data_IF_711718828428
#
_entry.id   IF_711718828428
#
_cell.length_a   1.000
_cell.length_b   1.000
_cell.length_c   1.000
_cell.angle_alpha   90.00
_cell.angle_beta   90.00
_cell.angle_gamma   90.00
#
_symmetry.space_group_name_H-M   'P 1'
#
loop_
_entity.id
_entity.type
_entity.pdbx_description
1 polymer ?
#
# COMPACT_ATOMS: atom_id res chain seq x y z
N UNK A 1 -75.87 37.95 9.93
CA UNK A 1 -75.09 38.71 8.97
C UNK A 1 -73.81 37.98 8.85
N UNK A 2 -73.77 37.07 8.19
CA UNK A 2 -72.18 37.36 8.03
C UNK A 2 -71.21 37.99 6.73
N UNK A 3 -70.14 38.50 7.26
CA UNK A 3 -69.55 39.12 6.22
C UNK A 3 -67.91 37.76 6.09
N UNK A 4 -67.83 37.63 4.93
CA UNK A 4 -66.96 37.16 4.64
C UNK A 4 -65.75 38.42 4.06
N UNK A 5 -64.86 38.66 4.73
CA UNK A 5 -63.31 39.23 4.56
C UNK A 5 -62.52 38.16 3.73
N UNK A 6 -62.42 37.97 2.75
CA UNK A 6 -61.66 37.21 1.98
C UNK A 6 -60.58 38.35 1.88
N UNK A 7 -59.10 38.00 2.86
CA UNK A 7 -58.05 38.70 2.50
C UNK A 7 -57.12 37.64 1.20
N UNK A 8 -57.29 38.48 0.00
CA UNK A 8 -56.31 38.24 -1.20
C UNK A 8 -55.00 38.04 -0.75
N UNK A 9 -54.43 37.36 -0.33
CA UNK A 9 -52.65 37.18 -0.20
C UNK A 9 -52.01 37.44 -1.74
N UNK A 10 -51.79 38.55 -2.47
CA UNK A 10 -51.21 38.20 -3.70
C UNK A 10 -50.15 37.71 -3.45
N UNK A 11 -49.96 36.43 -3.90
CA UNK A 11 -48.49 36.09 -4.31
C UNK A 11 -48.12 36.45 -5.09
N UNK A 12 -47.10 37.35 -5.13
CA UNK A 12 -46.31 37.59 -6.28
C UNK A 12 -45.28 36.55 -7.01
N UNK A 13 -46.05 35.97 -7.63
CA UNK A 13 -45.34 34.91 -8.77
C UNK A 13 -44.33 35.38 -9.26
N UNK A 14 -42.80 35.25 -8.28
CA UNK A 14 -41.70 35.47 -8.72
C UNK A 14 -40.85 34.08 -9.15
N UNK A 15 -41.41 33.36 -10.26
CA UNK A 15 -40.94 32.52 -11.09
C UNK A 15 -40.15 33.33 -12.50
N UNK A 16 -39.32 34.13 -11.95
CA UNK A 16 -38.42 34.61 -12.80
C UNK A 16 -37.62 33.39 -13.33
N UNK A 17 -38.25 32.55 -14.02
CA UNK A 17 -37.14 31.34 -14.65
C UNK A 17 -36.20 31.90 -15.45
N UNK A 18 -35.02 32.32 -15.39
CA UNK A 18 -34.20 32.37 -15.88
C UNK A 18 -33.57 31.21 -16.79
N UNK A 19 -34.29 31.30 -18.68
CA UNK A 19 -34.05 30.48 -19.58
C UNK A 19 -33.00 30.78 -19.66
N UNK A 20 -31.54 29.77 -19.07
CA UNK A 20 -30.36 29.77 -19.87
C UNK A 20 -29.87 29.07 -20.63
N UNK A 21 -29.97 29.05 -22.35
CA UNK A 21 -29.34 28.49 -23.08
C UNK A 21 -28.06 27.87 -23.64
N UNK A 22 -27.89 27.51 -23.22
CA UNK A 22 -25.82 26.77 -23.67
C UNK A 22 -25.67 25.87 -24.81
N UNK A 23 -25.63 27.27 -25.68
CA UNK A 23 -24.81 26.67 -27.36
C UNK A 23 -23.45 26.36 -27.29
N UNK A 24 -23.17 24.96 -27.71
CA UNK A 24 -22.05 24.83 -27.99
C UNK A 24 -21.61 24.80 -29.23
N UNK A 25 -21.18 25.87 -29.40
CA UNK A 25 -20.71 26.05 -30.92
C UNK A 25 -19.61 25.35 -31.76
N UNK A 26 -18.59 24.53 -30.72
CA UNK A 26 -17.70 23.64 -31.26
C UNK A 26 -17.42 22.30 -30.44
N UNK A 27 -18.09 21.46 -30.01
CA UNK A 27 -18.10 20.55 -29.03
C UNK A 27 -16.85 19.70 -28.83
N UNK A 28 -15.93 19.67 -29.82
CA UNK A 28 -14.38 19.00 -30.16
C UNK A 28 -13.42 20.01 -29.43
N UNK A 29 -13.58 21.35 -29.22
CA UNK A 29 -13.06 22.48 -28.89
C UNK A 29 -12.86 22.28 -26.83
N UNK A 30 -14.25 22.04 -26.92
CA UNK A 30 -15.06 21.68 -25.32
C UNK A 30 -14.49 20.88 -24.89
N UNK A 31 -14.46 19.34 -25.24
CA UNK A 31 -13.79 18.43 -25.26
C UNK A 31 -12.40 18.08 -25.22
N UNK A 32 -11.53 18.37 -25.74
CA UNK A 32 -10.26 18.94 -26.04
C UNK A 32 -9.92 19.61 -24.38
N UNK A 33 -10.64 21.12 -24.01
CA UNK A 33 -10.49 21.69 -23.02
C UNK A 33 -10.31 20.80 -21.79
N UNK A 34 -11.42 20.02 -21.65
CA UNK A 34 -11.98 19.58 -20.61
C UNK A 34 -10.79 18.47 -20.42
N UNK A 35 -10.39 17.63 -21.14
CA UNK A 35 -9.09 16.55 -21.22
C UNK A 35 -7.96 17.12 -20.63
N UNK A 36 -7.68 18.36 -21.41
CA UNK A 36 -6.55 19.57 -20.60
C UNK A 36 -6.90 19.82 -19.47
N UNK A 37 -7.76 20.13 -18.94
CA UNK A 37 -8.02 20.68 -17.76
C UNK A 37 -7.65 19.06 -16.66
N UNK A 38 -8.31 18.13 -16.75
CA UNK A 38 -8.09 16.76 -16.38
C UNK A 38 -6.90 16.48 -16.45
N UNK A 39 -6.20 16.46 -17.29
CA UNK A 39 -4.95 15.89 -17.22
C UNK A 39 -3.79 17.22 -16.48
N UNK A 40 -4.37 18.46 -16.57
CA UNK A 40 -3.68 19.55 -15.30
C UNK A 40 -3.77 19.11 -13.91
N UNK A 41 -5.29 18.56 -13.56
CA UNK A 41 -5.56 18.44 -12.23
C UNK A 41 -4.72 17.05 -11.88
N UNK A 42 -4.82 15.90 -12.90
CA UNK A 42 -4.08 14.52 -12.45
C UNK A 42 -2.80 15.36 -12.32
N UNK A 43 -1.92 15.68 -13.06
CA UNK A 43 -0.40 15.94 -12.82
C UNK A 43 -0.28 16.30 -12.05
N UNK A 44 -0.98 17.61 -11.19
CA UNK A 44 -0.81 18.32 -9.97
C UNK A 44 -1.15 17.73 -8.93
N UNK A 45 -1.82 16.30 -9.13
CA UNK A 45 -1.95 15.41 -7.88
C UNK A 45 -1.06 13.97 -7.82
N UNK A 46 -0.13 14.06 -8.82
CA UNK A 46 0.71 13.02 -8.97
C UNK A 46 1.37 12.49 -7.83
N UNK A 47 1.96 13.84 -7.18
CA UNK A 47 3.00 13.54 -6.21
C UNK A 47 2.85 12.69 -4.88
N UNK A 48 1.12 13.16 -4.38
CA UNK A 48 0.94 12.54 -3.34
C UNK A 48 0.44 11.37 -3.91
N UNK A 49 -0.31 10.93 -5.03
CA UNK A 49 -1.10 9.90 -5.49
C UNK A 49 0.01 8.63 -5.22
N UNK A 50 1.28 9.18 -5.60
CA UNK A 50 2.69 7.98 -6.08
C UNK A 50 2.70 8.23 -4.07
N UNK A 51 2.68 9.16 -3.20
CA UNK A 51 3.26 8.43 -2.20
C UNK A 51 2.37 8.17 -1.13
N UNK A 52 0.95 7.97 -1.41
CA UNK A 52 0.12 7.40 -1.08
C UNK A 52 -0.27 6.04 -1.23
N UNK A 53 0.11 5.29 -2.81
CA UNK A 53 0.29 3.97 -3.00
C UNK A 53 1.54 3.80 -2.77
N UNK A 54 2.45 4.28 -2.74
CA UNK A 54 4.25 3.72 -2.20
C UNK A 54 4.25 3.45 -0.34
N UNK A 55 3.38 4.06 0.05
CA UNK A 55 3.00 3.87 1.84
C UNK A 55 2.17 2.83 1.90
N UNK A 56 0.78 2.50 1.54
CA UNK A 56 -0.44 2.03 1.29
C UNK A 56 0.58 0.43 1.10
N UNK A 57 1.05 0.58 -0.38
CA UNK A 57 1.43 -1.17 -0.71
C UNK A 57 3.11 -1.35 0.61
N UNK A 58 3.62 -0.84 0.72
CA UNK A 58 4.26 -1.17 2.12
C UNK A 58 3.87 -1.79 3.27
N UNK A 59 3.19 -0.70 4.04
CA UNK A 59 2.16 -1.15 4.94
C UNK A 59 1.41 -2.74 4.57
N UNK A 60 0.60 -3.04 3.47
CA UNK A 60 -0.18 -4.22 3.23
C UNK A 60 0.88 -5.13 3.09
N UNK A 61 2.06 -4.93 2.18
CA UNK A 61 3.07 -6.29 2.84
C UNK A 61 3.80 -6.36 4.27
N UNK A 62 4.15 -5.68 4.94
CA UNK A 62 4.24 -5.91 6.54
C UNK A 62 3.01 -6.50 6.87
N UNK A 63 1.62 -6.16 6.44
CA UNK A 63 0.36 -6.59 7.21
C UNK A 63 0.18 -8.08 7.47
N UNK A 64 0.56 -8.42 5.63
CA UNK A 64 0.80 -9.95 4.89
C UNK A 64 1.79 -10.82 5.37
N UNK A 65 2.96 -10.26 5.76
CA UNK A 65 4.09 -10.64 6.07
C UNK A 65 3.92 -10.74 7.80
N UNK A 66 3.40 -10.43 8.84
CA UNK A 66 3.23 -10.52 9.89
C UNK A 66 1.91 -11.53 10.29
N UNK A 67 0.97 -11.23 9.11
CA UNK A 67 -0.27 -12.46 9.70
C UNK A 67 0.11 -13.89 9.19
N UNK A 68 1.58 -13.69 8.71
CA UNK A 68 1.58 -14.78 7.67
C UNK A 68 1.85 -16.59 8.67
N UNK A 69 1.69 -18.23 8.56
CA UNK A 69 1.55 -18.70 9.43
C UNK A 69 3.25 -19.07 9.96
N UNK A 70 4.05 -19.00 8.91
CA UNK A 70 5.79 -19.06 9.42
C UNK A 70 6.08 -17.79 10.44
N UNK A 71 5.35 -16.42 10.06
CA UNK A 71 5.62 -15.43 11.23
C UNK A 71 5.32 -15.85 12.81
N UNK A 72 3.93 -16.31 12.79
CA UNK A 72 3.48 -16.85 13.58
C UNK A 72 3.90 -17.76 14.65
N UNK A 73 4.28 -19.17 13.92
CA UNK A 73 5.47 -20.07 14.54
C UNK A 73 6.70 -19.69 14.75
N UNK A 74 7.28 -18.50 14.07
CA UNK A 74 8.86 -17.30 14.14
C UNK A 74 8.47 -17.15 16.12
N UNK A 75 6.98 -16.33 16.37
CA UNK A 75 6.71 -15.37 17.52
C UNK A 75 6.82 -16.36 18.34
N UNK A 76 6.04 -17.12 18.36
CA UNK A 76 5.16 -18.11 19.46
C UNK A 76 5.14 -19.21 19.43
N UNK A 77 5.25 -19.99 18.17
CA UNK A 77 4.64 -21.02 17.65
C UNK A 77 6.71 -22.10 17.41
N UNK A 78 6.52 -23.21 17.48
CA UNK A 78 7.61 -24.48 17.08
C UNK A 78 8.77 -24.16 16.74
N UNK A 79 8.57 -23.14 15.57
CA UNK A 79 10.16 -22.74 14.99
C UNK A 79 10.70 -21.90 15.72
N UNK A 80 10.19 -21.02 16.79
CA UNK A 80 10.63 -19.89 17.52
C UNK A 80 11.91 -20.99 18.45
N UNK A 81 11.58 -22.12 19.17
CA UNK A 81 11.81 -23.12 20.01
C UNK A 81 13.05 -23.94 19.12
N UNK A 82 12.87 -24.29 17.67
CA UNK A 82 13.68 -24.70 16.68
C UNK A 82 14.75 -23.84 16.30
N UNK A 83 14.67 -22.38 15.79
CA UNK A 83 15.43 -21.80 15.63
C UNK A 83 16.31 -21.17 17.16
N UNK A 84 16.12 -21.35 18.22
CA UNK A 84 16.91 -20.16 19.21
C UNK A 84 16.92 -18.69 19.41
N UNK A 85 15.90 -18.29 18.28
CA UNK A 85 15.37 -16.97 18.32
C UNK A 85 15.00 -16.49 19.62
N UNK A 86 15.61 -15.68 20.74
CA UNK A 86 15.25 -14.96 21.35
C UNK A 86 14.69 -13.62 21.63
N UNK A 87 14.65 -12.91 20.40
CA UNK A 87 13.88 -11.48 20.55
C UNK A 87 12.97 -11.55 18.76
N UNK A 88 12.38 -12.57 18.64
CA UNK A 88 12.13 -12.50 17.05
C UNK A 88 11.06 -11.36 16.80
N UNK A 89 10.68 -11.09 17.74
CA UNK A 89 9.42 -9.78 17.18
C UNK A 89 10.02 -8.83 16.30
N UNK A 90 11.10 -8.13 17.46
CA UNK A 90 11.91 -6.77 16.42
C UNK A 90 13.01 -7.24 14.97
N UNK A 91 13.71 -8.79 15.33
CA UNK A 91 14.42 -8.83 14.03
C UNK A 91 13.46 -9.24 13.02
N UNK A 92 11.92 -9.48 13.27
CA UNK A 92 11.13 -9.81 12.37
C UNK A 92 10.76 -8.74 11.36
N UNK A 93 9.98 -7.53 12.00
CA UNK A 93 9.95 -6.31 11.86
C UNK A 93 10.94 -5.46 11.09
N UNK A 94 12.41 -5.58 11.63
CA UNK A 94 13.19 -5.10 10.80
C UNK A 94 13.52 -5.58 9.34
N UNK A 95 13.45 -6.74 9.11
CA UNK A 95 13.25 -7.67 8.08
C UNK A 95 12.24 -7.73 7.35
N UNK A 96 11.37 -7.42 7.73
CA UNK A 96 9.77 -6.74 7.12
C UNK A 96 9.92 -5.30 6.34
N UNK A 97 10.67 -4.53 7.17
CA UNK A 97 10.53 -3.38 6.68
C UNK A 97 11.97 -3.21 5.73
N UNK A 98 13.00 -4.05 5.40
CA UNK A 98 13.82 -4.18 4.51
C UNK A 98 13.08 -4.94 3.00
N UNK A 99 12.44 -5.52 3.58
CA UNK A 99 11.62 -6.22 2.64
C UNK A 99 10.65 -5.35 1.81
N UNK A 100 9.96 -4.37 2.50
CA UNK A 100 9.04 -3.25 2.03
C UNK A 100 9.85 -2.40 1.71
N UNK A 101 10.90 -1.97 2.19
CA UNK A 101 11.99 -1.18 1.06
C UNK A 101 12.10 -1.93 -0.09
N UNK A 102 12.12 -2.82 -0.62
CA UNK A 102 12.43 -3.00 -1.87
C UNK A 102 11.24 -2.39 -3.21
N UNK A 103 10.51 -2.36 -2.61
CA UNK A 103 9.04 -1.90 -3.26
C UNK A 103 9.28 -0.59 -3.73
N UNK A 104 9.38 -0.54 -5.37
CA UNK A 104 9.22 0.27 -6.02
C UNK A 104 7.75 0.98 -6.80
N UNK A 105 7.02 1.80 -6.59
CA UNK A 105 5.71 2.06 -7.22
C UNK A 105 6.25 3.33 -7.84
N UNK A 106 5.84 3.00 -9.38
CA UNK A 106 6.00 4.30 -10.48
C UNK A 106 5.05 4.36 -11.15
N UNK A 107 4.46 5.60 -11.38
CA UNK A 107 3.47 6.51 -11.62
C UNK A 107 4.03 7.22 -13.31
N UNK A 108 3.15 6.47 -14.72
CA UNK A 108 3.52 6.86 -15.33
C UNK A 108 2.27 7.58 -16.22
N UNK A 109 1.85 8.51 -16.31
CA UNK A 109 0.78 9.48 -17.33
C UNK A 109 1.26 9.38 -18.34
N UNK A 110 0.11 8.54 -19.00
CA UNK A 110 0.19 8.62 -20.84
C UNK A 110 -0.34 9.70 -21.00
N UNK A 111 0.02 9.87 -22.40
CA UNK A 111 -0.44 11.22 -22.81
C UNK A 111 -1.59 11.68 -23.23
N UNK A 112 -2.56 12.47 -22.99
CA UNK A 112 -3.89 12.10 -23.32
C UNK A 112 -4.22 12.38 -24.81
N UNK A 113 -5.14 11.01 -25.12
CA UNK A 113 -5.64 11.07 -26.01
C UNK A 113 -7.22 11.67 -26.09
N UNK A 114 -7.53 11.95 -27.77
CA UNK A 114 -8.54 12.93 -27.55
C UNK A 114 -10.07 11.93 -27.31
N UNK A 115 -9.61 10.91 -26.54
CA UNK A 115 -10.38 10.09 -25.74
C UNK A 115 -10.57 9.82 -24.18
N UNK A 116 -9.72 10.73 -23.53
CA UNK A 116 -9.26 10.95 -22.04
C UNK A 116 -7.97 10.86 -22.11
N UNK A 117 -7.86 10.57 -20.58
CA UNK A 117 -6.23 10.94 -19.81
C UNK A 117 -6.20 9.56 -19.14
N UNK A 118 -4.76 8.80 -19.45
CA UNK A 118 -5.15 7.69 -18.52
C UNK A 118 -3.35 7.37 -17.84
N UNK A 119 -3.78 6.85 -16.46
CA UNK A 119 -2.42 7.13 -15.63
C UNK A 119 -2.33 5.37 -15.42
N UNK A 120 -0.95 5.03 -16.03
CA UNK A 120 -0.30 3.57 -15.28
C UNK A 120 0.51 3.88 -13.83
N UNK A 121 0.17 2.69 -13.29
CA UNK A 121 0.74 2.80 -11.51
C UNK A 121 1.28 1.01 -12.35
N UNK A 122 2.95 1.52 -11.66
CA UNK A 122 3.63 -0.06 -12.11
C UNK A 122 4.27 -0.26 -10.35
N UNK A 123 4.12 -1.40 -9.98
CA UNK A 123 4.38 -1.89 -9.15
C UNK A 123 5.69 -2.88 -9.34
N UNK A 124 6.69 -2.73 -8.85
CA UNK A 124 8.09 -3.41 -8.74
C UNK A 124 8.75 -4.03 -8.01
N UNK A 125 8.93 -4.83 -6.90
CA UNK A 125 10.35 -5.32 -6.30
C UNK A 125 11.60 -5.12 -7.11
N UNK A 126 12.46 -4.97 -6.29
CA UNK A 126 13.68 -4.89 -6.36
C UNK A 126 14.31 -6.22 -5.81
N UNK A 127 15.29 -7.17 -6.49
CA UNK A 127 15.48 -8.44 -6.14
C UNK A 127 16.07 -8.04 -4.87
N UNK A 128 15.74 -8.84 -3.42
CA UNK A 128 16.14 -8.94 -2.33
C UNK A 128 17.51 -9.66 -1.98
N UNK A 129 18.43 -8.68 -1.88
CA UNK A 129 19.33 -9.72 -1.12
C UNK A 129 19.27 -10.14 0.00
N UNK A 130 18.82 -11.48 0.02
CA UNK A 130 18.49 -12.18 1.12
C UNK A 130 19.92 -12.31 1.88
N UNK A 131 21.41 -12.68 1.92
CA UNK A 131 22.32 -12.39 2.01
C UNK A 131 23.00 -11.50 2.47
N UNK A 132 22.67 -10.25 2.36
CA UNK A 132 22.69 -8.82 3.13
C UNK A 132 22.16 -9.19 4.39
N UNK A 133 20.55 -9.14 4.07
CA UNK A 133 19.66 -9.39 5.10
C UNK A 133 19.76 -10.06 6.23
N UNK A 134 20.30 -11.48 5.64
CA UNK A 134 20.16 -12.78 6.81
C UNK A 134 21.71 -12.40 7.55
N UNK A 135 22.36 -11.79 6.99
CA UNK A 135 23.89 -11.26 7.48
C UNK A 135 23.89 -10.05 8.69
N UNK A 136 22.86 -9.53 8.19
CA UNK A 136 22.90 -8.34 9.79
C UNK A 136 21.61 -8.49 10.48
N UNK A 137 20.40 -9.05 9.83
CA UNK A 137 19.50 -9.37 10.82
C UNK A 137 18.53 -10.37 10.99
N UNK A 138 19.11 -11.39 10.54
CA UNK A 138 18.67 -12.93 10.48
C UNK A 138 19.76 -13.91 11.28
N UNK A 139 20.41 -12.84 12.15
CA UNK A 139 21.55 -14.08 12.63
C UNK A 139 21.47 -13.97 14.52
N UNK A 140 21.46 -15.20 15.02
CA UNK A 140 21.54 -15.17 16.30
C UNK A 140 22.87 -15.48 17.24
N UNK A 141 23.25 -15.17 17.91
CA UNK A 141 24.69 -15.28 18.63
C UNK A 141 24.15 -16.33 19.79
N UNK A 142 24.70 -17.40 19.76
CA UNK A 142 24.43 -18.13 21.15
C UNK A 142 24.82 -17.99 22.10
N UNK A 143 24.68 -18.44 23.33
CA UNK A 143 25.47 -18.26 24.56
C UNK A 143 26.63 -18.77 24.66
N UNK A 144 27.00 -19.46 24.02
CA UNK A 144 28.42 -19.75 23.31
C UNK A 144 29.61 -19.29 22.47
N UNK A 145 29.05 -18.06 21.79
CA UNK A 145 29.32 -17.24 20.85
C UNK A 145 29.49 -17.50 19.36
N UNK A 146 27.94 -18.63 18.97
CA UNK A 146 28.46 -19.37 17.99
C UNK A 146 27.29 -18.63 17.23
N UNK A 147 27.24 -17.99 16.05
CA UNK A 147 26.25 -17.59 15.47
C UNK A 147 25.51 -18.42 14.21
N UNK A 148 24.00 -18.28 14.31
CA UNK A 148 23.21 -18.82 13.74
C UNK A 148 22.06 -18.08 12.32
N UNK A 149 23.11 -18.20 11.53
CA UNK A 149 22.12 -17.31 10.43
C UNK A 149 21.11 -18.27 9.94
N UNK A 150 19.57 -17.62 11.14
CA UNK A 150 18.62 -18.48 11.29
C UNK A 150 17.69 -17.98 10.09
N UNK A 151 17.30 -17.26 9.70
CA UNK A 151 16.73 -16.19 8.32
C UNK A 151 17.36 -17.09 7.26
N UNK A 152 18.72 -17.13 7.39
CA UNK A 152 18.85 -17.57 5.23
C UNK A 152 18.60 -19.47 5.71
N UNK A 153 18.74 -20.01 6.65
CA UNK A 153 18.16 -21.00 6.58
C UNK A 153 16.94 -21.31 6.15
N UNK A 154 16.07 -20.72 7.09
CA UNK A 154 14.72 -20.72 6.33
C UNK A 154 14.22 -20.31 4.76
N UNK A 155 14.89 -19.61 5.02
CA UNK A 155 14.77 -18.85 3.14
C UNK A 155 15.25 -19.83 2.22
N UNK A 156 16.53 -20.21 2.36
CA UNK A 156 16.88 -21.57 1.71
C UNK A 156 16.73 -23.24 1.74
N UNK A 157 16.45 -23.28 2.45
CA UNK A 157 16.04 -24.91 3.52
C UNK A 157 14.01 -25.10 3.20
N UNK A 158 14.02 -23.88 3.87
CA UNK A 158 12.40 -24.02 3.95
C UNK A 158 11.96 -24.65 5.14
N UNK A 159 10.79 -25.82 5.24
CA UNK A 159 10.57 -26.38 6.78
C UNK A 159 11.66 -27.65 6.85
N UNK A 160 12.24 -27.93 5.85
CA UNK A 160 13.37 -29.22 6.12
C UNK A 160 14.09 -28.84 7.50
N UNK A 161 13.56 -29.67 8.29
CA UNK A 161 14.16 -30.34 9.84
C UNK A 161 16.02 -29.70 9.85
N UNK A 162 15.67 -28.21 10.19
CA UNK A 162 17.02 -27.45 10.34
C UNK A 162 17.49 -27.93 11.47
N UNK A 163 17.24 -29.37 12.24
CA UNK A 163 17.47 -29.26 13.47
C UNK A 163 17.96 -30.75 13.61
N UNK A 164 19.49 -31.13 13.16
CA UNK A 164 20.76 -32.13 13.25
C UNK A 164 20.95 -32.17 13.60
N UNK A 165 21.45 -31.37 14.51
CA UNK A 165 22.59 -31.08 15.65
C UNK A 165 22.21 -30.59 16.84
N UNK A 166 21.22 -30.45 17.67
CA UNK A 166 20.68 -29.64 18.64
C UNK A 166 20.90 -30.82 19.52
N UNK A 167 21.54 -30.92 20.33
CA UNK A 167 21.76 -31.47 21.51
C UNK A 167 21.01 -30.85 22.44
N UNK A 168 20.12 -30.97 23.10
CA UNK A 168 19.48 -29.77 23.81
C UNK A 168 19.98 -31.09 25.40
N UNK A 169 21.14 -30.23 25.66
CA UNK A 169 21.71 -30.58 27.14
C UNK A 169 20.45 -30.45 28.39
N UNK A 170 19.85 -31.10 28.44
CA UNK A 170 19.10 -31.04 29.70
C UNK A 170 19.76 -31.37 30.29
N UNK A 171 20.34 -30.69 31.56
CA UNK A 171 20.76 -30.62 32.61
C UNK A 171 20.34 -30.01 33.70
#
# INVERSE_FOLDING_TARGET
>A
FRSNAQKDWGWLDMSNKIKASLTIKNPNQVEKDIIKAIDKHLTSKMSGIHIKIATRTSELIKEELMSSSETNSILSGKLRAELGVADASSELQSIFDAIAQTVKVSLKKTTSSSRGVSMHIKISAVPLDIESIAGSLGTYTTKKGTQIPWFKWLTTLGDRVIVRDYITETG
#
